data_IF_962191852013
#
_entry.id   IF_962191852013
#
_cell.length_a   1.000
_cell.length_b   1.000
_cell.length_c   1.000
_cell.angle_alpha   90.00
_cell.angle_beta   90.00
_cell.angle_gamma   90.00
#
_symmetry.space_group_name_H-M   'P 1'
#
loop_
_entity.id
_entity.type
_entity.pdbx_description
1 polymer ?
#
# COMPACT_ATOMS: atom_id res chain seq x y z
N UNK A 1 6.91 5.38 -14.49
CA UNK A 1 7.53 4.36 -13.94
C UNK A 1 8.99 3.69 -13.39
N UNK A 2 9.55 3.84 -14.42
CA UNK A 2 10.78 3.14 -14.71
C UNK A 2 11.61 3.45 -12.97
N UNK A 3 12.11 3.99 -12.63
CA UNK A 3 12.62 3.63 -11.45
C UNK A 3 11.95 3.51 -10.19
N UNK A 4 10.25 3.43 -10.05
CA UNK A 4 9.73 2.96 -8.74
C UNK A 4 10.33 1.90 -8.36
N UNK A 5 10.25 1.42 -6.99
CA UNK A 5 10.46 -0.19 -6.63
C UNK A 5 9.30 -0.96 -7.20
N UNK A 6 9.60 -2.27 -7.81
CA UNK A 6 8.89 -3.42 -8.75
C UNK A 6 8.66 -4.42 -7.35
N UNK A 7 7.17 -4.57 -8.24
CA UNK A 7 6.18 -6.16 -7.59
C UNK A 7 7.93 -7.47 -7.55
N UNK A 8 7.94 -7.86 -6.27
CA UNK A 8 8.77 -8.55 -6.19
C UNK A 8 10.64 -8.32 -5.66
N UNK A 9 10.24 -6.81 -5.43
CA UNK A 9 11.63 -6.24 -5.13
C UNK A 9 11.00 -7.21 -3.58
N UNK A 10 12.89 -7.10 -3.29
CA UNK A 10 12.61 -7.22 -1.47
C UNK A 10 12.74 -5.72 -0.98
N UNK A 11 12.39 -5.26 0.21
CA UNK A 11 12.89 -4.47 0.87
C UNK A 11 13.05 -3.98 2.32
N UNK A 12 13.77 -3.95 3.05
CA UNK A 12 13.98 -3.56 4.35
C UNK A 12 13.02 -3.21 5.32
N UNK A 13 12.48 -3.95 6.18
CA UNK A 13 11.09 -2.74 7.17
C UNK A 13 11.84 -1.43 7.30
N UNK A 14 12.89 -0.61 7.30
CA UNK A 14 12.95 0.20 7.62
C UNK A 14 12.60 1.47 5.61
N UNK A 15 13.00 0.60 5.09
CA UNK A 15 12.83 1.04 3.67
C UNK A 15 11.20 1.11 3.23
N UNK A 16 10.77 -0.13 3.95
CA UNK A 16 9.21 -0.37 3.70
C UNK A 16 8.64 1.30 4.74
N UNK A 17 8.93 0.80 6.05
CA UNK A 17 8.38 1.92 6.96
C UNK A 17 8.35 3.11 5.92
N UNK A 18 9.84 3.59 5.21
CA UNK A 18 10.04 4.99 4.74
C UNK A 18 9.20 5.60 3.66
N UNK A 19 8.63 4.34 2.99
CA UNK A 19 8.05 4.50 1.34
C UNK A 19 6.80 4.65 2.01
N UNK A 20 6.44 3.91 2.94
CA UNK A 20 4.67 4.75 3.76
C UNK A 20 4.75 5.97 3.98
N UNK A 21 5.86 6.32 4.62
CA UNK A 21 5.52 7.74 5.49
C UNK A 21 5.92 8.66 4.59
N UNK A 22 6.64 8.71 3.06
CA UNK A 22 6.76 9.23 1.86
C UNK A 22 5.41 9.13 1.47
N UNK A 23 4.51 8.06 0.82
CA UNK A 23 3.23 8.36 0.12
C UNK A 23 2.60 9.07 0.99
N UNK A 24 2.12 8.84 2.79
CA UNK A 24 1.23 9.82 2.86
C UNK A 24 1.64 11.40 3.06
N UNK A 25 2.61 11.82 2.54
CA UNK A 25 3.11 13.27 2.44
C UNK A 25 2.99 13.49 1.06
N UNK A 26 2.16 12.81 -0.01
CA UNK A 26 1.85 13.47 -0.94
C UNK A 26 0.75 13.82 -1.47
N UNK A 27 0.49 14.73 -2.17
CA UNK A 27 -0.46 15.17 -2.77
C UNK A 27 -1.90 14.51 -2.39
N UNK A 28 -1.51 13.69 -3.09
CA UNK A 28 -2.80 12.69 -3.95
C UNK A 28 -2.46 11.25 -3.26
N UNK A 29 -2.82 10.69 -2.04
CA UNK A 29 -2.01 9.70 -1.74
C UNK A 29 -2.48 8.16 -2.35
N UNK A 30 -3.54 8.45 -2.32
CA UNK A 30 -4.83 7.07 -2.60
C UNK A 30 -4.21 6.80 -4.28
N UNK A 31 -4.15 7.71 -4.89
CA UNK A 31 -3.65 7.12 -6.60
C UNK A 31 -2.18 7.30 -7.44
N UNK A 32 -2.05 6.40 -7.96
CA UNK A 32 -0.96 6.82 -8.65
C UNK A 32 -1.15 7.81 -9.68
N UNK A 33 -0.07 8.33 -10.45
CA UNK A 33 0.06 9.43 -11.68
C UNK A 33 -0.82 8.66 -12.76
N UNK A 34 -0.81 7.33 -12.61
CA UNK A 34 -1.88 6.80 -14.05
C UNK A 34 -3.17 6.75 -13.75
N UNK A 35 -3.86 7.07 -12.41
CA UNK A 35 -5.09 6.42 -12.37
C UNK A 35 -5.34 5.18 -10.88
N UNK A 36 -4.14 4.37 -10.93
CA UNK A 36 -4.29 3.06 -9.85
C UNK A 36 -4.45 3.40 -8.67
N UNK A 37 -5.03 2.85 -7.87
CA UNK A 37 -4.87 2.98 -6.46
C UNK A 37 -3.70 2.40 -5.77
N UNK A 38 -3.20 3.14 -5.05
CA UNK A 38 -2.16 3.16 -4.05
C UNK A 38 -2.41 1.91 -2.90
N UNK A 39 -3.48 1.95 -2.31
CA UNK A 39 -3.64 1.00 -1.09
C UNK A 39 -5.19 0.39 -1.83
N UNK A 40 -5.31 -0.58 -0.92
CA UNK A 40 -6.59 -1.11 -0.78
C UNK A 40 -7.17 -1.48 0.54
N UNK A 41 -8.33 -1.20 1.37
CA UNK A 41 -8.63 -1.11 2.78
C UNK A 41 -9.42 -2.65 2.73
N UNK A 42 -9.01 -2.40 3.92
CA UNK A 42 -10.07 -4.40 4.68
C UNK A 42 -10.08 -3.74 6.24
N UNK A 43 -11.63 -3.59 6.01
CA UNK A 43 -11.86 -3.81 7.22
C UNK A 43 -11.74 -4.52 8.42
N UNK A 44 -11.73 -4.65 9.66
CA UNK A 44 -11.68 -5.62 10.55
C UNK A 44 -13.09 -6.25 10.62
N UNK A 45 -14.24 -6.15 10.35
CA UNK A 45 -14.83 -7.07 10.07
C UNK A 45 -15.02 -8.13 8.53
N UNK A 46 -14.30 -6.91 7.39
CA UNK A 46 -14.32 -8.01 6.37
C UNK A 46 -13.13 -9.05 6.26
N UNK A 47 -12.17 -8.58 7.40
CA UNK A 47 -10.75 -9.47 7.54
C UNK A 47 -11.89 -10.86 8.43
N UNK A 48 -12.45 -10.68 9.39
CA UNK A 48 -13.11 -11.68 10.19
C UNK A 48 -13.91 -12.52 9.42
N UNK A 49 -14.56 -12.19 8.30
CA UNK A 49 -15.47 -13.05 6.96
C UNK A 49 -14.94 -13.66 6.34
N UNK A 50 -13.64 -13.09 6.09
CA UNK A 50 -12.74 -14.00 5.38
C UNK A 50 -12.04 -15.04 5.75
N UNK A 51 -11.90 -14.80 7.14
CA UNK A 51 -11.54 -16.19 8.06
C UNK A 51 -12.41 -16.81 8.75
N UNK A 52 -13.89 -16.24 8.72
CA UNK A 52 -15.45 -17.42 8.69
C UNK A 52 -15.27 -17.38 10.31
N UNK A 53 -14.63 -16.41 10.86
CA UNK A 53 -14.81 -15.65 12.64
C UNK A 53 -15.72 -15.30 12.76
N UNK A 54 -16.57 -14.49 11.92
CA UNK A 54 -18.21 -13.55 12.19
C UNK A 54 -18.75 -13.41 10.78
#
# INVERSE_FOLDING_TARGET
CRQAVKAGEQLSPQEAATLIRSLRQTKVPQTCPHGRPTMVAISKTELEKMFRRR
#
